data_IF_406446834789
#
_entry.id   IF_406446834789
#
_cell.length_a   1.000
_cell.length_b   1.000
_cell.length_c   1.000
_cell.angle_alpha   90.00
_cell.angle_beta   90.00
_cell.angle_gamma   90.00
#
_symmetry.space_group_name_H-M   'P 1'
#
loop_
_entity.id
_entity.type
_entity.pdbx_description
1 polymer ?
#
# COMPACT_ATOMS: atom_id res chain seq x y z
N UNK A 1 31.68 18.12 -14.54
CA UNK A 1 31.73 16.91 -13.56
C UNK A 1 29.77 16.62 -14.02
N UNK A 2 29.40 17.54 -13.06
CA UNK A 2 27.69 17.11 -13.14
C UNK A 2 26.82 16.72 -14.27
N UNK A 3 27.13 17.33 -15.32
CA UNK A 3 27.22 16.79 -16.71
C UNK A 3 27.24 15.11 -16.85
N UNK A 4 28.46 14.65 -17.08
CA UNK A 4 29.00 13.64 -17.01
C UNK A 4 28.08 12.72 -16.28
N UNK A 5 28.05 12.89 -14.67
CA UNK A 5 27.55 12.02 -13.88
C UNK A 5 26.04 12.11 -14.42
N UNK A 6 25.33 12.90 -15.07
CA UNK A 6 24.06 12.93 -15.59
C UNK A 6 24.16 12.10 -16.48
N UNK A 7 24.83 12.07 -17.49
CA UNK A 7 25.14 11.49 -18.77
C UNK A 7 25.08 9.72 -18.76
N UNK A 8 26.40 9.58 -17.84
CA UNK A 8 26.21 8.12 -17.10
C UNK A 8 25.00 7.28 -16.14
N UNK A 9 24.44 8.84 -15.72
CA UNK A 9 22.72 7.90 -15.17
C UNK A 9 21.97 7.64 -16.37
N UNK A 10 22.26 8.48 -17.28
CA UNK A 10 20.86 7.93 -18.39
C UNK A 10 21.24 7.22 -19.13
N UNK A 11 22.46 6.62 -19.37
CA UNK A 11 23.07 5.44 -19.66
C UNK A 11 23.39 4.17 -18.74
N UNK A 12 22.20 4.34 -17.76
CA UNK A 12 22.28 3.42 -16.80
C UNK A 12 23.83 2.41 -16.42
N UNK A 13 25.17 3.61 -16.35
CA UNK A 13 25.89 3.50 -15.85
C UNK A 13 26.12 3.48 -14.66
N UNK A 14 26.32 2.90 -13.15
CA UNK A 14 26.57 3.20 -12.10
C UNK A 14 28.02 3.45 -11.34
N UNK A 15 28.14 3.94 -11.06
CA UNK A 15 29.44 4.22 -10.32
C UNK A 15 28.97 4.33 -9.20
N UNK A 16 30.20 3.02 -8.44
CA UNK A 16 30.11 3.26 -6.82
C UNK A 16 32.09 2.89 -6.36
N UNK A 17 32.10 3.63 -5.37
CA UNK A 17 33.16 4.13 -4.56
C UNK A 17 33.17 2.49 -3.41
N UNK A 18 34.04 1.23 -3.68
CA UNK A 18 34.29 0.39 -2.83
C UNK A 18 35.45 0.88 -2.11
N UNK A 19 35.48 0.77 -1.18
CA UNK A 19 37.18 1.47 0.30
C UNK A 19 37.67 3.05 -0.86
N UNK A 20 38.26 2.43 -1.87
CA UNK A 20 39.25 3.68 -2.48
C UNK A 20 39.27 3.63 -3.86
N UNK A 21 38.67 2.37 -4.65
CA UNK A 21 38.91 2.03 -6.13
C UNK A 21 37.01 2.61 -6.55
N UNK A 22 36.83 3.46 -7.55
CA UNK A 22 35.75 3.61 -8.32
C UNK A 22 35.70 1.90 -9.27
N UNK A 23 34.23 1.56 -8.95
CA UNK A 23 34.07 0.26 -9.62
C UNK A 23 32.51 1.09 -10.49
N UNK A 24 32.73 0.24 -11.60
CA UNK A 24 31.65 0.78 -12.88
C UNK A 24 30.73 -0.56 -12.85
N UNK A 25 29.83 -0.17 -12.61
CA UNK A 25 28.53 -0.93 -13.22
C UNK A 25 27.69 -0.53 -14.31
N UNK A 26 27.65 -1.66 -15.82
CA UNK A 26 27.10 -0.68 -17.08
C UNK A 26 26.88 -1.95 -17.42
N UNK A 27 25.42 -1.46 -18.64
CA UNK A 27 24.86 -2.45 -19.38
C UNK A 27 25.78 -2.68 -20.50
N UNK A 28 25.87 -3.51 -21.03
CA UNK A 28 26.53 -4.42 -21.97
C UNK A 28 26.58 -3.06 -23.39
N UNK A 29 28.06 -3.09 -24.22
CA UNK A 29 27.79 -1.73 -25.01
C UNK A 29 27.97 -0.15 -24.18
N UNK A 30 27.46 -0.19 -22.90
CA UNK A 30 27.48 1.37 -22.42
C UNK A 30 28.73 1.80 -22.64
N UNK A 31 29.67 1.12 -22.22
CA UNK A 31 31.23 1.44 -21.48
C UNK A 31 31.79 1.85 -23.17
N UNK A 32 31.84 2.92 -23.89
CA UNK A 32 32.82 3.55 -25.23
C UNK A 32 34.17 3.94 -24.56
N UNK A 33 35.18 3.39 -25.61
CA UNK A 33 36.50 3.85 -25.15
C UNK A 33 36.76 5.45 -24.88
N UNK A 34 35.89 6.32 -25.47
CA UNK A 34 35.80 7.79 -25.32
C UNK A 34 35.38 7.99 -23.58
N UNK A 35 34.27 7.41 -23.41
CA UNK A 35 33.62 7.53 -21.87
C UNK A 35 34.42 6.72 -20.82
N UNK A 36 35.19 5.88 -21.29
CA UNK A 36 36.10 5.41 -20.22
C UNK A 36 37.12 6.13 -20.22
N UNK A 37 37.28 7.14 -21.18
CA UNK A 37 38.60 7.74 -21.08
C UNK A 37 38.11 9.26 -20.11
N UNK A 38 37.04 9.93 -20.54
CA UNK A 38 36.42 11.06 -19.67
C UNK A 38 36.50 10.75 -17.91
N UNK A 39 35.63 9.14 -17.72
CA UNK A 39 35.85 9.08 -16.45
C UNK A 39 36.98 8.90 -15.86
N UNK A 40 38.02 8.05 -16.61
CA UNK A 40 39.44 8.32 -16.08
C UNK A 40 40.40 9.67 -15.47
N UNK A 41 39.65 10.72 -16.84
CA UNK A 41 40.26 11.96 -16.77
C UNK A 41 39.46 12.69 -15.30
N UNK A 42 38.39 12.67 -14.77
CA UNK A 42 37.47 13.04 -13.89
C UNK A 42 37.35 12.16 -12.79
N UNK A 43 38.47 11.02 -12.62
CA UNK A 43 38.53 10.21 -11.32
C UNK A 43 38.61 10.51 -9.95
N UNK A 44 39.64 11.20 -10.05
CA UNK A 44 39.49 12.03 -8.15
C UNK A 44 38.63 13.01 -8.08
N UNK A 45 37.93 13.43 -8.62
CA UNK A 45 36.80 14.48 -8.65
C UNK A 45 35.43 14.02 -8.22
N UNK A 46 34.86 12.53 -9.54
CA UNK A 46 34.26 11.38 -9.35
C UNK A 46 34.29 11.18 -7.92
N UNK A 47 35.73 10.58 -7.25
CA UNK A 47 35.82 9.90 -6.07
C UNK A 47 35.63 10.81 -4.87
N UNK A 48 35.47 11.92 -4.93
CA UNK A 48 35.63 13.79 -4.33
C UNK A 48 34.13 13.46 -3.71
N UNK A 49 33.10 13.74 -5.10
CA UNK A 49 31.65 13.97 -4.55
C UNK A 49 31.05 12.75 -5.08
N UNK A 50 31.35 11.60 -5.14
CA UNK A 50 30.89 10.08 -4.10
C UNK A 50 30.88 10.42 -2.97
N UNK A 51 32.35 10.49 -2.45
CA UNK A 51 32.60 10.64 -0.94
C UNK A 51 31.60 11.63 -0.36
N UNK A 52 31.49 13.00 -0.96
CA UNK A 52 30.44 14.13 -0.54
C UNK A 52 29.43 12.99 -0.80
N UNK A 53 28.55 12.46 -1.58
CA UNK A 53 27.37 11.98 -1.72
C UNK A 53 27.34 10.89 -0.90
N UNK A 54 28.57 10.20 -0.52
CA UNK A 54 28.31 8.90 0.52
C UNK A 54 28.14 9.55 1.69
N UNK A 55 28.07 10.67 1.69
CA UNK A 55 27.91 11.34 3.17
C UNK A 55 26.11 11.73 3.58
N UNK A 56 25.94 11.91 2.68
CA UNK A 56 24.05 11.56 2.71
C UNK A 56 24.54 10.50 3.44
N UNK A 57 24.28 10.56 5.08
CA UNK A 57 24.49 9.89 5.64
C UNK A 57 22.69 8.73 5.12
N UNK A 58 22.87 7.36 5.86
CA UNK A 58 21.98 6.49 5.54
C UNK A 58 20.95 6.78 7.20
N UNK A 59 20.38 7.65 7.14
CA UNK A 59 19.37 8.18 8.36
C UNK A 59 18.27 6.54 8.88
N UNK A 60 18.19 5.93 9.55
CA UNK A 60 17.32 5.09 9.77
C UNK A 60 15.62 5.87 10.38
N UNK A 61 15.06 5.44 9.92
CA UNK A 61 13.60 5.70 10.07
C UNK A 61 13.51 6.04 11.72
N UNK A 62 13.43 6.81 12.43
CA UNK A 62 13.15 6.25 14.23
C UNK A 62 11.75 5.51 13.93
N UNK A 63 11.67 4.44 14.85
CA UNK A 63 10.43 3.72 15.49
C UNK A 63 9.51 5.21 15.85
N UNK A 64 8.72 5.42 15.60
CA UNK A 64 7.91 6.57 16.64
C UNK A 64 7.42 6.11 17.88
N UNK A 65 7.59 6.67 18.49
CA UNK A 65 7.04 6.39 20.19
C UNK A 65 5.96 6.26 20.66
N UNK A 66 5.08 5.32 21.31
CA UNK A 66 3.84 5.21 21.66
C UNK A 66 2.96 6.07 22.18
N UNK A 67 2.22 6.63 21.58
CA UNK A 67 1.43 7.57 22.11
C UNK A 67 -0.11 7.07 21.48
N UNK A 68 -1.36 7.53 22.91
CA UNK A 68 -2.55 7.30 21.99
C UNK A 68 -3.24 8.13 20.72
N UNK A 69 -2.86 9.11 20.45
CA UNK A 69 -3.26 9.88 19.29
C UNK A 69 -1.92 10.68 18.25
N UNK A 70 -2.29 10.38 17.23
CA UNK A 70 -0.76 10.93 16.33
C UNK A 70 -1.56 11.99 15.48
N UNK A 71 -0.88 13.32 15.19
CA UNK A 71 -1.19 14.40 14.11
C UNK A 71 -1.78 13.29 12.41
N UNK A 72 -2.71 13.67 12.08
CA UNK A 72 -3.00 13.35 10.43
C UNK A 72 -1.37 14.14 9.80
N UNK A 73 -1.12 13.14 8.87
CA UNK A 73 -0.43 13.37 7.33
C UNK A 73 -0.86 14.64 7.37
N UNK A 74 -0.37 15.32 6.28
CA UNK A 74 -1.28 16.48 5.26
C UNK A 74 -1.92 15.60 4.23
N UNK A 75 -2.01 14.97 3.53
CA UNK A 75 -2.88 14.51 2.49
C UNK A 75 -3.92 13.86 3.34
N UNK A 76 -4.09 13.26 4.84
CA UNK A 76 -5.12 12.92 5.82
C UNK A 76 -6.12 13.66 5.88
N UNK A 77 -5.55 14.87 6.32
CA UNK A 77 -5.93 16.60 6.84
C UNK A 77 -6.96 17.04 5.73
N UNK A 78 -6.25 16.92 4.27
CA UNK A 78 -7.12 17.21 3.28
C UNK A 78 -8.32 16.19 3.43
N UNK A 79 -8.30 14.82 3.37
CA UNK A 79 -9.46 13.91 3.39
C UNK A 79 -10.31 14.52 3.90
N UNK A 80 -9.75 14.19 5.58
CA UNK A 80 -10.57 14.09 6.30
C UNK A 80 -11.72 15.54 6.26
N UNK A 81 -10.96 16.93 6.20
CA UNK A 81 -11.33 18.34 5.71
C UNK A 81 -13.00 17.86 4.21
N UNK A 82 -12.57 17.10 3.37
CA UNK A 82 -13.34 16.65 2.60
C UNK A 82 -14.32 15.54 3.24
N UNK A 83 -14.43 14.83 3.55
CA UNK A 83 -15.13 14.43 4.25
C UNK A 83 -16.05 15.00 5.53
N UNK A 84 -15.71 15.72 6.04
CA UNK A 84 -16.62 17.02 6.63
C UNK A 84 -17.85 17.78 5.71
N UNK A 85 -16.94 17.79 4.77
CA UNK A 85 -18.15 18.55 3.74
C UNK A 85 -19.04 17.62 3.19
N UNK A 86 -18.79 16.42 2.93
CA UNK A 86 -19.33 15.65 1.66
C UNK A 86 -20.52 14.63 2.93
N UNK A 87 -20.23 14.46 4.35
CA UNK A 87 -20.61 13.53 5.28
C UNK A 87 -20.06 12.12 4.52
N UNK A 88 -20.76 10.84 5.20
CA UNK A 88 -19.75 9.82 4.97
C UNK A 88 -20.32 8.75 3.42
N UNK A 89 -20.58 10.11 2.64
CA UNK A 89 -19.95 9.43 1.12
C UNK A 89 -18.61 8.44 0.83
N UNK A 90 -19.72 7.64 -0.57
CA UNK A 90 -18.22 6.73 -0.49
C UNK A 90 -16.88 7.08 -1.73
N UNK A 91 -16.94 8.33 -1.95
CA UNK A 91 -16.18 9.09 -3.09
C UNK A 91 -15.01 8.43 -2.82
N UNK A 92 -14.49 8.44 -1.91
CA UNK A 92 -12.98 8.42 -1.29
C UNK A 92 -13.25 6.55 -0.89
N UNK A 93 -13.89 5.64 -1.42
CA UNK A 93 -13.60 4.43 -1.02
C UNK A 93 -12.97 4.22 -2.28
N UNK A 94 -12.09 2.99 -2.15
CA UNK A 94 -11.24 2.07 -2.78
C UNK A 94 -11.69 0.89 -2.82
N UNK A 95 -12.84 0.30 -3.68
CA UNK A 95 -13.35 -0.86 -4.09
C UNK A 95 -12.19 -2.05 -4.84
N UNK A 96 -12.57 -3.25 -4.51
CA UNK A 96 -11.93 -3.97 -5.65
C UNK A 96 -12.91 -5.52 -5.65
N UNK A 97 -12.57 -5.72 -6.72
CA UNK A 97 -13.81 -7.33 -6.77
C UNK A 97 -13.08 -8.44 -7.83
N UNK A 98 -12.62 -9.44 -7.09
CA UNK A 98 -12.35 -10.69 -7.48
C UNK A 98 -13.39 -11.74 -8.08
N UNK A 99 -13.13 -12.22 -8.70
CA UNK A 99 -13.91 -13.66 -9.42
C UNK A 99 -13.05 -14.95 -8.77
N UNK A 100 -13.32 -15.62 -7.63
CA UNK A 100 -12.83 -16.64 -7.65
C UNK A 100 -12.84 -17.91 -8.26
N UNK A 101 -12.50 -19.15 -8.54
CA UNK A 101 -13.16 -19.99 -9.24
C UNK A 101 -12.30 -21.44 -8.46
N UNK A 102 -12.83 -22.47 -8.26
CA UNK A 102 -12.49 -23.58 -7.44
C UNK A 102 -13.01 -24.05 -6.16
N UNK A 103 -12.27 -24.65 -5.09
CA UNK A 103 -12.35 -24.70 -3.93
C UNK A 103 -11.49 -23.72 -3.24
N UNK A 104 -12.40 -23.08 -1.96
CA UNK A 104 -11.97 -21.90 -1.12
C UNK A 104 -12.08 -22.34 -0.13
N UNK A 105 -10.91 -22.39 0.59
CA UNK A 105 -10.95 -22.44 2.17
C UNK A 105 -11.56 -20.91 2.77
N UNK A 106 -12.50 -20.92 2.99
CA UNK A 106 -13.58 -19.59 3.38
C UNK A 106 -12.36 -19.15 4.91
N UNK A 107 -12.63 -20.23 5.77
CA UNK A 107 -12.11 -20.26 7.13
C UNK A 107 -10.54 -19.75 7.01
N UNK A 108 -9.97 -20.07 6.15
CA UNK A 108 -8.43 -19.66 5.90
C UNK A 108 -7.96 -18.15 5.27
N UNK A 109 -9.04 -18.40 4.54
CA UNK A 109 -9.32 -16.79 3.56
C UNK A 109 -9.48 -15.66 4.74
N UNK A 110 -10.40 -15.62 5.42
CA UNK A 110 -11.01 -14.81 6.21
C UNK A 110 -9.93 -14.74 7.85
N UNK A 111 -9.02 -15.56 8.01
CA UNK A 111 -8.26 -15.34 9.24
C UNK A 111 -7.41 -14.73 8.32
N UNK A 112 -6.60 -14.81 6.88
CA UNK A 112 -5.77 -14.07 6.09
C UNK A 112 -5.86 -12.75 6.49
N UNK A 113 -7.17 -12.47 6.45
CA UNK A 113 -7.69 -11.01 6.81
C UNK A 113 -7.53 -10.42 7.87
N UNK A 114 -8.05 -11.10 9.02
CA UNK A 114 -7.64 -10.79 10.20
C UNK A 114 -6.03 -10.86 11.09
N UNK A 115 -4.92 -11.66 10.21
CA UNK A 115 -4.12 -11.54 10.11
C UNK A 115 -3.29 -10.09 9.72
N UNK A 116 -3.94 -9.65 8.39
CA UNK A 116 -3.63 -8.91 7.56
C UNK A 116 -3.92 -7.31 8.32
N UNK A 117 -4.94 -7.48 9.14
CA UNK A 117 -5.50 -6.38 9.97
C UNK A 117 -4.75 -5.94 11.28
N UNK A 118 -4.34 -7.38 12.01
CA UNK A 118 -3.44 -7.34 12.91
C UNK A 118 -2.09 -6.54 12.40
N UNK A 119 -1.70 -7.00 11.83
CA UNK A 119 -0.38 -6.80 11.26
C UNK A 119 -0.54 -5.06 11.16
N UNK A 120 -0.68 -4.64 10.53
CA UNK A 120 -1.24 -2.97 9.32
C UNK A 120 -1.85 -2.28 10.30
N UNK A 121 -1.12 -1.43 11.00
CA UNK A 121 -1.86 -0.21 11.89
C UNK A 121 -2.58 0.58 11.56
N UNK A 122 -2.24 1.02 9.93
CA UNK A 122 -3.15 1.56 9.40
C UNK A 122 -4.69 1.47 9.15
N UNK A 123 -5.13 0.03 9.24
CA UNK A 123 -5.86 -0.74 9.24
C UNK A 123 -7.24 -0.92 10.20
N UNK A 124 -6.32 -0.64 11.23
CA UNK A 124 -6.80 -0.40 12.54
C UNK A 124 -7.16 0.96 12.67
N UNK A 125 -6.90 2.17 11.82
CA UNK A 125 -6.45 3.28 12.06
C UNK A 125 -8.28 4.16 12.27
N UNK A 126 -8.91 5.08 13.15
CA UNK A 126 -9.54 5.53 13.08
C UNK A 126 -8.97 7.35 13.05
N UNK A 127 -10.10 7.93 13.12
CA UNK A 127 -9.89 9.67 13.07
C UNK A 127 -10.82 10.24 14.37
N UNK A 128 -10.26 10.78 15.21
CA UNK A 128 -10.78 11.46 16.21
C UNK A 128 -10.54 12.61 16.38
N UNK A 129 -11.59 13.47 17.13
CA UNK A 129 -11.44 14.83 17.44
C UNK A 129 -10.67 15.19 18.89
N UNK A 130 -9.49 15.45 19.17
CA UNK A 130 -8.30 15.62 20.53
C UNK A 130 -8.24 17.00 20.70
N UNK A 131 -9.08 17.48 21.61
CA UNK A 131 -9.02 19.12 21.95
C UNK A 131 -9.14 19.68 20.55
N UNK A 132 -10.54 19.19 19.84
CA UNK A 132 -11.10 20.20 18.78
C UNK A 132 -9.97 19.90 17.44
N UNK A 133 -8.40 18.92 17.69
CA UNK A 133 -7.94 19.04 16.30
C UNK A 133 -8.09 17.57 16.16
N UNK A 134 -8.37 17.29 15.05
CA UNK A 134 -7.99 16.30 14.17
C UNK A 134 -7.11 14.94 14.15
N UNK A 135 -7.28 13.77 15.35
CA UNK A 135 -6.13 12.74 15.17
C UNK A 135 -6.04 11.51 14.68
N UNK A 136 -5.29 10.65 14.15
CA UNK A 136 -5.32 9.11 14.42
C UNK A 136 -5.55 8.66 15.58
N UNK A 137 -6.14 7.48 15.88
CA UNK A 137 -5.65 6.82 16.66
C UNK A 137 -6.18 5.30 16.41
N UNK A 138 -5.06 4.60 16.80
CA UNK A 138 -4.77 3.01 16.41
C UNK A 138 -5.66 2.13 17.15
N UNK A 139 -7.02 1.13 16.82
CA UNK A 139 -7.39 0.50 17.39
C UNK A 139 -6.77 -1.00 18.18
N UNK A 140 -6.91 -1.86 18.91
CA UNK A 140 -6.48 -2.40 19.49
C UNK A 140 -6.92 -3.49 18.08
N UNK A 141 -8.08 -3.87 17.92
CA UNK A 141 -8.38 -5.06 16.93
C UNK A 141 -9.49 -4.87 16.01
N UNK A 142 -9.67 -4.57 14.81
CA UNK A 142 -10.91 -4.83 14.07
C UNK A 142 -12.30 -5.78 13.93
N UNK A 143 -13.18 -5.48 14.69
CA UNK A 143 -14.26 -6.55 14.24
C UNK A 143 -15.37 -5.69 13.30
N UNK A 144 -16.11 -6.46 12.89
CA UNK A 144 -17.17 -6.32 11.76
C UNK A 144 -16.47 -6.13 10.02
N UNK A 145 -15.64 -6.82 9.94
CA UNK A 145 -14.82 -6.17 8.52
C UNK A 145 -15.27 -7.42 7.55
N UNK A 146 -15.80 -8.02 8.18
CA UNK A 146 -15.84 -9.55 6.69
C UNK A 146 -17.52 -10.22 7.20
N UNK A 147 -18.04 -9.99 5.81
CA UNK A 147 -19.56 -10.39 5.63
C UNK A 147 -19.73 -11.81 4.64
N UNK A 148 -20.18 -12.46 4.65
CA UNK A 148 -20.31 -13.87 3.94
C UNK A 148 -21.64 -13.94 3.12
N UNK A 149 -22.17 -13.96 2.11
CA UNK A 149 -23.46 -14.29 1.35
C UNK A 149 -23.81 -15.49 0.82
N UNK A 150 -24.78 -15.95 0.59
CA UNK A 150 -24.51 -17.30 -0.42
C UNK A 150 -25.68 -16.86 -0.72
N UNK A 151 -25.52 -16.84 -2.30
CA UNK A 151 -26.60 -16.46 -3.01
C UNK A 151 -26.51 -17.44 -4.37
N UNK A 152 -26.15 -18.72 -3.98
CA UNK A 152 -26.17 -20.31 -4.69
C UNK A 152 -27.25 -20.38 -5.13
N UNK A 153 -28.66 -20.30 -3.90
CA UNK A 153 -29.81 -20.57 -4.49
C UNK A 153 -30.68 -19.99 -4.83
N UNK A 154 -30.26 -18.59 -5.05
CA UNK A 154 -30.72 -17.55 -5.36
C UNK A 154 -31.32 -17.86 -6.88
N UNK A 155 -32.49 -17.36 -7.38
CA UNK A 155 -32.74 -17.25 -8.99
C UNK A 155 -32.04 -17.08 -10.34
N UNK A 156 -31.23 -16.39 -9.48
CA UNK A 156 -30.27 -15.52 -10.64
C UNK A 156 -28.88 -14.62 -9.36
N UNK A 157 -28.28 -16.25 -9.52
CA UNK A 157 -27.17 -15.74 -8.45
C UNK A 157 -25.96 -14.48 -8.78
N UNK A 158 -25.90 -14.15 -10.39
CA UNK A 158 -25.18 -12.76 -10.72
C UNK A 158 -25.72 -11.53 -10.35
N UNK A 159 -27.38 -11.74 -10.52
CA UNK A 159 -27.79 -10.35 -10.11
C UNK A 159 -27.94 -9.70 -8.96
N UNK A 160 -28.36 -11.11 -7.98
CA UNK A 160 -28.09 -10.58 -6.61
C UNK A 160 -26.92 -10.49 -6.08
N UNK A 161 -25.66 -11.02 -6.50
CA UNK A 161 -24.63 -10.10 -6.05
C UNK A 161 -24.06 -8.87 -6.67
N UNK A 162 -24.66 -8.68 -7.87
CA UNK A 162 -24.30 -7.44 -8.56
C UNK A 162 -25.33 -6.41 -7.42
N UNK A 163 -26.59 -6.53 -7.46
CA UNK A 163 -26.98 -6.21 -6.35
C UNK A 163 -26.68 -5.55 -4.72
N UNK A 164 -25.80 -6.69 -4.61
CA UNK A 164 -24.95 -6.39 -3.31
C UNK A 164 -23.70 -5.60 -3.23
N UNK A 165 -23.30 -5.68 -4.38
CA UNK A 165 -22.11 -4.94 -4.61
C UNK A 165 -22.19 -3.66 -4.66
N UNK A 166 -23.42 -3.26 -5.49
CA UNK A 166 -23.81 -1.87 -5.78
C UNK A 166 -24.17 -1.42 -4.54
N UNK A 167 -24.65 -1.82 -3.53
CA UNK A 167 -24.57 -1.26 -1.89
C UNK A 167 -23.41 -1.46 -1.65
N UNK A 168 -22.92 -2.46 -1.46
CA UNK A 168 -21.28 -2.17 -1.17
C UNK A 168 -20.93 -1.56 -1.71
N UNK A 169 -20.36 -0.98 -2.55
CA UNK A 169 -19.26 0.21 -3.14
C UNK A 169 -19.73 1.55 -2.53
N UNK A 170 -21.39 1.92 -2.67
CA UNK A 170 -21.69 3.01 -2.09
C UNK A 170 -22.12 3.41 -0.63
N UNK A 171 -21.72 2.45 0.16
CA UNK A 171 -21.81 2.42 1.54
C UNK A 171 -20.56 3.63 1.77
N UNK A 172 -20.84 4.36 2.51
CA UNK A 172 -19.21 5.25 2.62
C UNK A 172 -18.81 4.75 4.28
N UNK A 173 -17.87 5.02 5.00
CA UNK A 173 -17.40 4.57 6.44
C UNK A 173 -17.35 5.67 6.80
N UNK A 174 -17.99 5.21 8.35
CA UNK A 174 -17.52 6.28 9.76
C UNK A 174 -15.98 6.23 10.44
N UNK A 175 -15.48 7.43 9.72
CA UNK A 175 -14.06 7.74 9.88
C UNK A 175 -13.60 8.16 11.23
N UNK A 176 -14.81 7.81 12.74
CA UNK A 176 -14.77 7.81 13.67
C UNK A 176 -14.65 6.44 13.87
N UNK A 177 -15.35 5.43 13.77
CA UNK A 177 -15.72 4.04 14.51
C UNK A 177 -15.00 2.80 13.91
N UNK A 178 -14.44 3.39 12.55
CA UNK A 178 -14.32 1.66 12.31
C UNK A 178 -14.91 0.79 12.08
N UNK A 179 -14.00 -0.80 11.51
CA UNK A 179 -13.19 -0.45 10.56
C UNK A 179 -13.00 0.56 9.66
N UNK A 180 -12.01 1.04 9.04
CA UNK A 180 -12.20 1.12 7.57
C UNK A 180 -11.70 0.80 6.08
N UNK A 181 -11.82 -0.77 6.41
CA UNK A 181 -11.77 -1.67 5.79
C UNK A 181 -12.84 -2.47 6.10
N UNK A 182 -13.57 -2.94 4.55
CA UNK A 182 -14.72 -4.41 4.95
C UNK A 182 -14.63 -5.01 3.68
N UNK A 183 -14.73 -6.16 3.49
CA UNK A 183 -14.77 -7.50 2.71
C UNK A 183 -15.73 -8.48 2.98
N UNK A 184 -16.79 -8.92 2.13
CA UNK A 184 -17.44 -9.63 1.36
C UNK A 184 -17.07 -10.81 0.31
N UNK A 185 -17.49 -11.75 1.16
CA UNK A 185 -17.33 -12.81 0.17
C UNK A 185 -19.22 -13.36 -0.44
N UNK A 186 -18.86 -13.39 -1.47
CA UNK A 186 -20.46 -13.84 -2.21
C UNK A 186 -20.07 -15.01 -3.00
N UNK A 187 -21.11 -16.20 -2.51
CA UNK A 187 -20.80 -17.61 -2.97
C UNK A 187 -21.88 -17.23 -4.27
N UNK A 188 -21.55 -17.50 -4.96
CA UNK A 188 -22.43 -18.08 -6.55
C UNK A 188 -22.73 -19.38 -6.99
N UNK A 189 -21.97 -20.38 -6.43
CA UNK A 189 -22.12 -21.78 -6.90
C UNK A 189 -21.27 -22.36 -6.33
N UNK A 190 -21.48 -23.65 -5.76
CA UNK A 190 -20.12 -24.65 -5.30
C UNK A 190 -18.91 -24.45 -5.14
N UNK A 191 -18.35 -23.80 -6.70
CA UNK A 191 -17.41 -23.37 -6.80
C UNK A 191 -17.00 -22.05 -7.58
N UNK A 192 -17.40 -21.06 -7.53
CA UNK A 192 -17.22 -20.00 -7.70
C UNK A 192 -17.82 -18.94 -6.43
N UNK A 193 -17.08 -17.82 -6.45
CA UNK A 193 -17.18 -16.89 -5.30
C UNK A 193 -17.01 -15.63 -6.20
N UNK A 194 -17.65 -14.35 -5.53
CA UNK A 194 -16.91 -12.87 -5.58
C UNK A 194 -16.25 -12.80 -4.18
N UNK A 195 -15.24 -12.13 -4.34
CA UNK A 195 -14.72 -11.72 -3.33
C UNK A 195 -14.19 -9.99 -3.42
N UNK A 196 -14.95 -9.07 -2.52
CA UNK A 196 -14.80 -8.03 -2.77
C UNK A 196 -14.45 -7.49 -1.35
N UNK A 197 -13.84 -6.11 -1.40
CA UNK A 197 -12.74 -5.14 -0.30
C UNK A 197 -12.88 -3.91 -0.81
N UNK A 198 -13.21 -2.94 0.16
CA UNK A 198 -12.76 -1.52 0.02
C UNK A 198 -12.48 -1.11 1.28
N UNK A 199 -11.56 -0.12 0.91
CA UNK A 199 -10.98 0.44 2.10
C UNK A 199 -10.98 1.76 1.91
N UNK A 200 -11.13 2.42 2.92
CA UNK A 200 -10.76 4.40 2.76
C UNK A 200 -9.84 4.99 2.13
N UNK A 201 -9.55 5.91 1.47
CA UNK A 201 -8.44 5.94 1.02
C UNK A 201 -7.49 7.08 2.09
N UNK A 202 -8.25 7.13 3.26
CA UNK A 202 -7.32 7.72 4.05
C UNK A 202 -6.54 7.33 4.75
N UNK A 203 -6.71 5.37 5.18
CA UNK A 203 -5.54 4.84 5.21
C UNK A 203 -5.31 4.13 4.32
N UNK A 204 -5.16 4.33 3.40
CA UNK A 204 -4.65 3.20 2.27
C UNK A 204 -4.54 3.97 0.68
N UNK A 205 -3.53 3.64 0.08
CA UNK A 205 -2.77 4.20 -1.18
C UNK A 205 -2.82 2.43 -2.64
N UNK A 206 -2.61 3.11 -3.63
CA UNK A 206 -2.22 2.14 -4.83
C UNK A 206 -1.33 0.99 -4.17
N UNK A 207 -0.05 1.92 -3.80
CA UNK A 207 0.78 0.87 -3.10
C UNK A 207 0.59 -0.14 -1.89
N UNK A 208 0.53 0.79 -0.89
CA UNK A 208 -0.25 -0.24 -0.08
C UNK A 208 -1.17 -1.45 -0.36
N UNK A 209 -2.25 -0.87 -1.63
CA UNK A 209 -3.12 -2.03 -2.19
C UNK A 209 -2.66 -3.40 -2.72
N UNK A 210 -1.27 -2.80 -3.45
CA UNK A 210 -0.14 -3.90 -3.77
C UNK A 210 0.64 -5.27 -2.89
N UNK A 211 0.33 -4.48 -1.76
CA UNK A 211 1.41 -4.80 -0.02
C UNK A 211 0.41 -5.63 0.24
N UNK A 212 -0.42 -5.09 0.23
CA UNK A 212 -1.81 -6.26 0.87
C UNK A 212 -2.38 -7.45 0.22
N UNK A 213 -2.55 -7.28 -1.33
CA UNK A 213 -2.57 -8.34 -1.99
C UNK A 213 -1.35 -9.53 -2.25
N UNK A 214 -0.35 -9.12 -2.01
CA UNK A 214 1.06 -9.99 -1.66
C UNK A 214 0.37 -10.96 -0.23
N UNK A 215 0.56 -9.88 0.23
CA UNK A 215 0.53 -10.22 1.71
C UNK A 215 -0.41 -11.50 1.83
N UNK A 216 -2.04 -11.34 1.98
CA UNK A 216 -2.81 -11.57 1.91
C UNK A 216 -3.34 -13.10 1.04
N UNK A 217 -2.22 -13.52 -0.21
CA UNK A 217 -2.06 -14.68 -0.82
C UNK A 217 -0.59 -15.20 -0.18
N UNK A 218 0.25 -14.86 0.42
CA UNK A 218 1.18 -15.34 1.26
C UNK A 218 0.43 -15.91 2.56
N UNK A 219 -0.42 -14.99 3.52
CA UNK A 219 -0.40 -15.89 4.29
C UNK A 219 -2.21 -17.15 4.46
N UNK A 220 -3.03 -16.72 3.03
CA UNK A 220 -4.09 -17.68 2.64
C UNK A 220 -3.48 -19.43 2.31
N UNK A 221 -1.87 -18.91 1.80
CA UNK A 221 -1.07 -20.18 1.40
C UNK A 221 -0.34 -20.72 2.71
N UNK A 222 -0.56 -20.22 3.85
CA UNK A 222 0.22 -20.68 5.01
C UNK A 222 -0.77 -21.37 6.05
N UNK A 223 -1.94 -21.62 5.97
CA UNK A 223 -3.10 -22.14 6.72
C UNK A 223 -2.96 -23.71 5.85
#
# INVERSE_FOLDING_TARGET
MELLLNELRKMGVQLQLVDTQLKLNAPAGALTPDLIGQIRENKDAIIAYLKAVKKEIYHAIPVAAAMAHYPLSHSQQRLWVLEQLQGHAATYNIPVLYRLHGQLDRVALSASFRELIARHESLRTVFVLADGVPRQSVLSAAEGFWTEEDFSTAPSPEDAAREYIHTFINTGFDLTAGPLLRVALLQLSATEYLLAWSVHHIISDEWSMQVMVRELVSLYNSY
#
